data_IF_349370930614
#
_entry.id   IF_349370930614
#
_cell.length_a   1.000
_cell.length_b   1.000
_cell.length_c   1.000
_cell.angle_alpha   90.00
_cell.angle_beta   90.00
_cell.angle_gamma   90.00
#
_symmetry.space_group_name_H-M   'P 1'
#
loop_
_entity.id
_entity.type
_entity.pdbx_description
1 polymer ?
#
# COMPACT_ATOMS: atom_id res chain seq x y z
N UNK A 1 -20.31 -10.94 21.95
CA UNK A 1 -20.70 -9.79 21.13
C UNK A 1 -19.56 -9.46 19.79
N UNK A 2 -18.39 -9.58 19.94
CA UNK A 2 -17.58 -8.64 18.87
C UNK A 2 -17.55 -10.10 17.61
N UNK A 3 -17.15 -11.57 18.29
CA UNK A 3 -17.37 -12.39 17.30
C UNK A 3 -18.71 -12.29 16.47
N UNK A 4 -19.76 -12.04 16.63
CA UNK A 4 -21.01 -12.13 15.70
C UNK A 4 -21.17 -10.84 14.97
N UNK A 5 -20.16 -9.44 15.31
CA UNK A 5 -20.16 -8.56 14.80
C UNK A 5 -19.16 -8.70 13.30
N UNK A 6 -18.28 -9.38 13.67
CA UNK A 6 -16.86 -9.07 12.62
C UNK A 6 -17.57 -9.85 11.38
N UNK A 7 -17.99 -11.09 11.17
CA UNK A 7 -18.38 -11.18 9.63
C UNK A 7 -19.41 -10.71 8.76
N UNK A 8 -19.85 -9.42 9.59
CA UNK A 8 -20.72 -8.43 9.52
C UNK A 8 -20.35 -7.53 8.85
N UNK A 9 -19.42 -6.75 9.99
CA UNK A 9 -18.53 -5.67 9.24
C UNK A 9 -17.65 -5.76 8.02
N UNK A 10 -17.15 -7.36 7.97
CA UNK A 10 -16.18 -7.59 6.97
C UNK A 10 -16.82 -7.55 5.46
N UNK A 11 -17.98 -8.51 6.07
CA UNK A 11 -18.92 -8.23 4.59
C UNK A 11 -19.13 -7.13 4.07
N UNK A 12 -19.36 -6.08 5.05
CA UNK A 12 -19.88 -4.57 4.58
C UNK A 12 -19.01 -4.24 4.07
N UNK A 13 -17.19 -4.47 4.42
CA UNK A 13 -16.23 -3.69 3.57
C UNK A 13 -15.77 -4.37 2.69
N UNK A 14 -16.22 -5.55 2.35
CA UNK A 14 -16.09 -6.63 1.16
C UNK A 14 -16.54 -5.72 0.10
N UNK A 15 -18.15 -5.85 0.22
CA UNK A 15 -19.03 -4.89 -1.08
C UNK A 15 -18.94 -3.60 -0.97
N UNK A 16 -18.28 -2.90 -0.22
CA UNK A 16 -17.86 -1.82 -0.14
C UNK A 16 -16.80 -1.61 -1.23
N UNK A 17 -15.58 -2.29 -1.00
CA UNK A 17 -14.21 -2.05 -2.05
C UNK A 17 -14.85 -2.51 -3.24
N UNK A 18 -15.62 -3.99 -3.47
CA UNK A 18 -16.29 -4.37 -4.23
C UNK A 18 -16.79 -3.45 -5.63
N UNK A 19 -17.44 -2.37 -4.58
CA UNK A 19 -18.45 -1.41 -5.59
C UNK A 19 -17.66 -0.13 -5.49
N UNK A 20 -16.82 0.12 -5.05
CA UNK A 20 -16.10 1.26 -5.31
C UNK A 20 -14.81 0.96 -6.35
N UNK A 21 -14.41 -0.62 -6.51
CA UNK A 21 -13.81 -0.76 -7.88
C UNK A 21 -14.51 -0.64 -8.71
N UNK A 22 -16.12 -1.15 -9.05
CA UNK A 22 -16.79 -0.70 -10.02
C UNK A 22 -17.25 0.58 -10.27
N UNK A 23 -16.74 1.12 -9.46
CA UNK A 23 -16.96 3.06 -9.52
C UNK A 23 -15.88 3.31 -10.28
N UNK A 24 -14.61 3.10 -9.78
CA UNK A 24 -13.45 3.01 -10.25
C UNK A 24 -13.13 2.75 -11.88
N UNK A 25 -13.56 1.33 -12.28
CA UNK A 25 -13.74 0.71 -13.42
C UNK A 25 -14.35 1.95 -14.54
N UNK A 26 -15.29 2.57 -13.97
CA UNK A 26 -15.79 3.55 -14.79
C UNK A 26 -15.62 4.86 -15.33
N UNK A 27 -14.23 5.29 -13.88
CA UNK A 27 -13.44 6.15 -14.08
C UNK A 27 -12.07 6.05 -14.67
N UNK A 28 -11.67 4.77 -15.04
CA UNK A 28 -10.26 4.42 -15.12
C UNK A 28 -9.65 5.12 -15.90
N UNK A 29 -9.66 5.70 -17.04
CA UNK A 29 -8.80 6.65 -17.86
C UNK A 29 -8.82 7.81 -17.57
N UNK A 30 -9.84 8.36 -15.97
CA UNK A 30 -9.49 9.91 -15.33
C UNK A 30 -8.77 9.30 -14.25
N UNK A 31 -8.49 8.08 -13.54
CA UNK A 31 -8.22 8.06 -12.25
C UNK A 31 -6.49 7.57 -12.94
N UNK A 32 -6.32 6.89 -13.90
CA UNK A 32 -5.09 6.80 -14.42
C UNK A 32 -4.31 8.14 -14.76
N UNK A 33 -5.27 8.86 -15.42
CA UNK A 33 -4.43 10.44 -15.91
C UNK A 33 -4.19 11.00 -14.65
N UNK A 34 -4.96 11.21 -13.68
CA UNK A 34 -5.06 12.01 -12.45
C UNK A 34 -3.45 11.80 -11.46
N UNK A 35 -3.71 9.99 -11.15
CA UNK A 35 -2.61 9.27 -10.67
C UNK A 35 -1.36 9.71 -11.38
N UNK A 36 -1.20 9.76 -12.41
CA UNK A 36 -0.06 10.25 -14.09
C UNK A 36 0.41 11.36 -13.13
N UNK A 37 -0.61 12.25 -13.30
CA UNK A 37 -0.11 13.64 -12.92
C UNK A 37 0.48 13.95 -11.83
N UNK A 38 -0.36 13.43 -10.57
CA UNK A 38 0.45 13.63 -9.43
C UNK A 38 1.63 12.88 -9.43
N UNK A 39 1.88 11.69 -9.79
CA UNK A 39 3.53 10.71 -9.89
C UNK A 39 4.23 12.30 -10.09
N UNK A 40 3.67 12.90 -11.69
CA UNK A 40 4.31 13.61 -12.29
C UNK A 40 4.95 14.94 -11.37
N UNK A 41 4.41 15.24 -10.43
CA UNK A 41 4.19 16.34 -9.87
C UNK A 41 5.60 16.24 -8.61
N UNK A 42 5.13 14.95 -8.14
CA UNK A 42 6.59 14.29 -7.44
C UNK A 42 7.90 14.27 -8.22
N UNK A 43 7.85 14.45 -9.16
CA UNK A 43 9.20 13.84 -10.07
C UNK A 43 9.57 12.64 -10.56
N UNK A 44 8.39 11.96 -10.23
CA UNK A 44 8.49 10.45 -11.04
C UNK A 44 7.68 10.27 -11.91
N UNK A 45 8.94 9.68 -12.74
CA UNK A 45 7.90 9.66 -14.19
C UNK A 45 7.39 7.81 -14.22
N UNK A 46 6.40 7.44 -14.87
CA UNK A 46 6.05 6.01 -15.74
C UNK A 46 6.31 5.67 -16.64
N UNK A 47 6.69 4.51 -16.71
CA UNK A 47 6.81 4.05 -18.22
C UNK A 47 7.90 4.65 -19.14
N UNK A 48 8.87 5.39 -18.80
CA UNK A 48 9.96 5.99 -19.63
C UNK A 48 11.08 5.20 -19.97
N UNK A 49 11.78 5.67 -21.12
CA UNK A 49 12.78 5.38 -21.16
C UNK A 49 13.84 5.64 -20.69
N UNK A 50 13.90 6.78 -20.00
CA UNK A 50 14.69 7.19 -19.03
C UNK A 50 14.52 6.80 -17.55
N UNK A 51 15.77 5.86 -17.34
CA UNK A 51 16.23 5.46 -16.19
C UNK A 51 16.32 6.08 -15.14
N UNK A 52 16.13 7.19 -15.15
CA UNK A 52 16.16 8.28 -13.56
C UNK A 52 16.19 7.32 -12.36
N UNK A 53 16.70 7.76 -11.57
CA UNK A 53 16.83 7.35 -9.92
C UNK A 53 15.00 7.64 -9.77
N UNK A 54 14.37 6.44 -9.08
CA UNK A 54 13.28 6.87 -8.71
C UNK A 54 12.15 6.66 -9.54
N UNK A 55 12.23 6.37 -10.84
CA UNK A 55 11.56 6.39 -11.59
C UNK A 55 10.46 4.83 -11.38
N UNK A 56 9.33 5.27 -11.70
CA UNK A 56 8.27 3.95 -11.35
C UNK A 56 7.83 2.90 -13.06
N UNK A 57 8.26 2.00 -12.67
CA UNK A 57 8.10 1.28 -14.16
C UNK A 57 6.59 -0.15 -13.56
N UNK A 58 5.44 0.15 -14.24
CA UNK A 58 4.61 -0.26 -13.94
C UNK A 58 4.01 -1.40 -15.43
N UNK A 59 3.81 -2.48 -14.55
CA UNK A 59 3.81 -4.19 -15.15
C UNK A 59 2.10 -4.56 -14.93
N UNK A 60 1.72 -4.12 -14.33
CA UNK A 60 0.21 -4.30 -14.40
C UNK A 60 -0.63 -3.14 -14.16
N UNK A 61 -2.02 -3.01 -15.28
CA UNK A 61 -2.21 -1.58 -15.31
C UNK A 61 -3.48 -1.42 -14.21
N UNK A 62 -3.57 -2.76 -13.16
CA UNK A 62 -4.73 -2.42 -12.08
C UNK A 62 -3.82 -2.04 -11.02
N UNK A 63 -2.89 -1.80 -11.15
CA UNK A 63 -1.62 -0.77 -10.23
C UNK A 63 -3.02 0.55 -9.71
N UNK A 64 -3.53 0.94 -10.72
CA UNK A 64 -3.79 2.37 -10.21
C UNK A 64 -5.38 1.95 -9.46
N UNK A 65 -5.99 1.26 -9.65
CA UNK A 65 -7.14 0.86 -9.24
C UNK A 65 -6.79 0.52 -7.56
N UNK A 66 -5.82 -0.69 -7.59
CA UNK A 66 -5.05 -0.85 -6.12
C UNK A 66 -4.71 -0.01 -5.35
N UNK A 67 -3.66 1.33 -5.89
CA UNK A 67 -3.40 2.34 -5.47
C UNK A 67 -4.39 3.17 -5.16
N UNK A 68 -5.02 3.52 -5.38
CA UNK A 68 -6.38 4.67 -5.13
C UNK A 68 -7.35 3.94 -3.67
N UNK A 69 -7.35 2.47 -3.68
CA UNK A 69 -8.68 2.05 -2.64
C UNK A 69 -7.57 1.63 -1.71
N UNK A 70 -6.21 1.33 -1.76
CA UNK A 70 -5.38 0.15 -0.55
C UNK A 70 -4.16 1.20 -0.13
N UNK A 71 -3.81 2.47 -0.97
CA UNK A 71 -2.56 3.89 -1.18
C UNK A 71 -1.13 3.34 -0.86
N UNK A 72 -1.37 3.52 0.84
CA UNK A 72 0.63 2.93 0.54
C UNK A 72 0.46 1.09 1.40
N UNK A 73 -0.17 0.78 1.42
CA UNK A 73 -0.35 -0.85 1.97
C UNK A 73 -0.62 -1.17 0.35
N UNK A 74 -1.27 -1.10 -0.15
CA UNK A 74 -1.36 -2.20 -1.76
C UNK A 74 -0.29 -1.50 -2.69
N UNK A 75 0.65 -0.08 -2.13
CA UNK A 75 1.99 -0.15 -3.41
C UNK A 75 2.91 -1.04 -2.60
N UNK A 76 2.86 -1.20 -1.29
CA UNK A 76 3.77 -2.28 -0.82
C UNK A 76 3.90 -3.78 -1.47
N UNK A 77 2.64 -4.31 -1.38
CA UNK A 77 1.47 -5.21 -1.76
C UNK A 77 2.05 -5.67 -2.93
N UNK A 78 1.70 -4.78 -4.20
CA UNK A 78 2.09 -4.84 -5.56
C UNK A 78 3.38 -4.29 -5.99
N UNK A 79 4.67 -4.35 -5.21
CA UNK A 79 5.76 -4.60 -5.24
C UNK A 79 6.09 -5.66 -4.97
N UNK A 80 5.80 -5.99 -4.01
CA UNK A 80 6.17 -7.51 -3.86
C UNK A 80 5.36 -8.36 -4.73
N UNK A 81 4.54 -8.42 -5.41
CA UNK A 81 3.55 -9.07 -6.08
C UNK A 81 4.24 -8.45 -7.51
N UNK A 82 5.17 -7.94 -7.53
CA UNK A 82 5.97 -7.71 -8.94
C UNK A 82 5.13 -6.93 -10.12
N UNK A 83 4.20 -6.09 -9.85
CA UNK A 83 3.10 -5.38 -10.23
C UNK A 83 3.67 -4.11 -10.67
N UNK A 84 4.58 -3.61 -10.12
CA UNK A 84 5.73 -2.21 -10.07
C UNK A 84 7.04 -2.02 -9.88
N UNK A 85 7.70 -2.27 -10.48
CA UNK A 85 9.39 -1.99 -9.58
C UNK A 85 9.97 -0.05 -10.06
N UNK A 86 11.06 -0.09 -9.48
CA UNK A 86 12.00 1.04 -9.30
C UNK A 86 13.16 0.44 -9.16
N UNK A 87 14.30 1.42 -9.97
CA UNK A 87 15.84 0.97 -9.72
C UNK A 87 16.40 1.20 -7.94
N UNK A 88 15.37 2.64 -7.90
CA UNK A 88 15.96 3.81 -6.72
C UNK A 88 14.80 3.53 -5.51
N UNK A 89 14.62 2.67 -4.73
CA UNK A 89 13.20 2.55 -3.62
C UNK A 89 13.43 3.70 -3.13
N UNK A 90 14.71 3.93 -2.56
CA UNK A 90 14.92 4.94 -1.60
C UNK A 90 14.94 6.15 -1.89
N UNK A 91 15.27 6.85 -3.01
CA UNK A 91 14.47 7.80 -3.99
C UNK A 91 13.36 8.06 -4.31
N UNK A 92 12.22 6.65 -4.86
CA UNK A 92 11.04 6.83 -4.78
C UNK A 92 10.74 7.29 -3.65
N UNK A 93 10.43 6.48 -2.51
CA UNK A 93 9.94 6.86 -1.23
C UNK A 93 10.58 8.37 -0.66
N UNK A 94 11.29 8.53 -0.70
CA UNK A 94 11.83 9.86 -0.16
C UNK A 94 11.35 11.55 -1.11
N UNK A 95 11.11 11.55 -2.52
CA UNK A 95 10.27 11.71 -3.66
C UNK A 95 8.48 11.86 -3.36
N UNK A 96 8.08 10.72 -3.10
CA UNK A 96 6.50 10.17 -2.54
C UNK A 96 6.65 11.64 -1.09
N UNK A 97 7.43 11.09 -0.53
CA UNK A 97 7.25 11.92 1.16
C UNK A 97 7.04 13.18 1.17
N UNK A 98 8.37 13.75 0.65
CA UNK A 98 8.42 15.24 0.54
C UNK A 98 7.26 16.08 -0.55
N UNK A 99 6.76 15.38 -1.40
CA UNK A 99 5.47 15.60 -1.95
C UNK A 99 3.66 15.76 -1.59
N UNK A 100 4.31 14.53 -0.52
CA UNK A 100 2.91 14.05 0.52
C UNK A 100 1.85 13.25 -0.75
N UNK A 101 2.56 12.00 -1.88
CA UNK A 101 1.47 12.16 -2.59
C UNK A 101 0.38 11.11 -2.46
N UNK A 102 0.46 10.42 -0.91
CA UNK A 102 -0.79 10.03 -0.56
C UNK A 102 -1.99 10.59 -0.23
N UNK A 103 -1.23 12.04 0.39
CA UNK A 103 -2.70 13.01 0.67
C UNK A 103 -3.36 13.52 -0.14
N UNK A 104 -2.52 13.60 -1.61
CA UNK A 104 -3.36 14.12 -2.91
C UNK A 104 -3.70 13.01 -3.77
N UNK A 105 -3.24 11.45 -4.13
CA UNK A 105 -3.86 10.38 -4.29
C UNK A 105 -5.11 10.27 -3.85
N UNK A 106 -6.17 10.68 -2.89
CA UNK A 106 -7.26 10.38 -2.08
C UNK A 106 -8.10 11.37 -2.84
N UNK A 107 -9.14 10.92 -3.95
CA UNK A 107 -9.82 11.77 -5.25
C UNK A 107 -11.48 11.95 -3.85
N UNK A 108 -11.60 10.76 -3.24
CA UNK A 108 -12.81 10.34 -2.33
C UNK A 108 -12.61 10.48 -0.74
N UNK A 109 -13.16 11.40 0.10
CA UNK A 109 -12.40 11.37 1.46
C UNK A 109 -13.65 10.23 2.20
N UNK A 110 -14.19 9.03 1.80
CA UNK A 110 -15.05 8.34 2.21
C UNK A 110 -14.59 7.20 3.03
N UNK A 111 -12.98 6.78 2.54
CA UNK A 111 -12.29 5.97 2.89
C UNK A 111 -11.98 6.04 4.19
N UNK A 112 -11.89 6.87 4.45
CA UNK A 112 -11.40 7.81 5.79
C UNK A 112 -12.09 7.17 6.62
N UNK A 113 -13.99 6.94 6.71
CA UNK A 113 -14.85 6.89 7.63
C UNK A 113 -14.71 5.47 7.82
N UNK A 114 -14.63 4.40 6.73
CA UNK A 114 -14.03 3.10 6.70
C UNK A 114 -12.95 2.46 7.34
N UNK A 115 -11.82 2.86 6.98
CA UNK A 115 -10.64 2.56 7.77
C UNK A 115 -10.94 2.56 9.16
N UNK A 116 -11.40 4.06 9.37
CA UNK A 116 -11.40 4.42 10.92
C UNK A 116 -12.44 3.45 11.41
N UNK A 117 -13.45 3.57 10.68
CA UNK A 117 -14.13 1.84 11.70
C UNK A 117 -13.70 0.51 11.50
N UNK A 118 -12.82 0.22 10.64
CA UNK A 118 -12.43 -1.21 10.75
C UNK A 118 -11.09 -1.20 12.00
N UNK A 119 -10.44 0.03 11.88
CA UNK A 119 -9.09 -0.20 12.77
C UNK A 119 -9.64 0.35 13.99
N UNK A 120 -11.19 1.33 14.45
CA UNK A 120 -11.35 1.54 15.96
C UNK A 120 -12.63 0.35 16.42
N UNK A 121 -13.27 -0.10 15.48
CA UNK A 121 -14.24 -0.53 15.90
C UNK A 121 -14.06 -2.34 16.40
N UNK A 122 -12.76 -2.90 15.72
CA UNK A 122 -11.97 -3.85 15.89
C UNK A 122 -10.56 -3.65 16.26
N UNK A 123 -9.88 -4.53 17.43
CA UNK A 123 -8.53 -4.54 17.58
C UNK A 123 -8.12 -5.23 16.85
N UNK A 124 -7.54 -5.30 15.48
CA UNK A 124 -7.14 -6.09 14.75
C UNK A 124 -5.61 -6.90 14.91
N UNK A 125 -5.33 -6.08 16.28
CA UNK A 125 -4.29 -6.52 17.02
C UNK A 125 -4.67 -7.41 18.42
N UNK A 126 -4.79 -8.30 18.60
CA UNK A 126 -5.39 -8.80 19.45
C UNK A 126 -4.26 -10.04 20.13
N UNK A 127 -3.56 -10.25 21.27
CA UNK A 127 -2.42 -11.18 21.01
C UNK A 127 -3.02 -12.83 20.75
N UNK A 128 -3.77 -13.10 20.92
CA UNK A 128 -4.45 -14.39 20.26
C UNK A 128 -3.97 -14.47 18.84
N UNK A 129 -3.81 -13.08 18.11
CA UNK A 129 -3.73 -13.36 16.66
C UNK A 129 -2.21 -13.09 16.32
N UNK A 130 -1.37 -11.92 17.41
CA UNK A 130 -0.09 -12.33 17.24
C UNK A 130 0.72 -13.31 17.00
N UNK A 131 0.19 -14.80 17.58
CA UNK A 131 0.95 -15.65 17.78
C UNK A 131 1.39 -16.43 16.08
N UNK A 132 0.04 -16.20 15.21
CA UNK A 132 -0.38 -16.57 13.77
C UNK A 132 0.35 -16.09 13.01
N UNK A 133 0.39 -14.14 13.57
CA UNK A 133 1.71 -13.72 12.65
C UNK A 133 3.01 -13.57 12.74
N UNK A 134 3.63 -13.74 14.31
CA UNK A 134 4.66 -14.19 14.77
C UNK A 134 5.22 -15.21 13.90
N UNK A 135 4.36 -16.35 14.08
CA UNK A 135 5.06 -17.90 12.78
C UNK A 135 5.03 -17.62 11.69
N UNK A 136 4.35 -16.90 10.75
CA UNK A 136 4.39 -16.47 9.28
C UNK A 136 5.38 -15.63 9.33
N UNK A 137 5.37 -14.33 9.69
CA UNK A 137 6.46 -13.43 9.59
C UNK A 137 7.86 -12.85 10.12
N UNK A 138 8.41 -13.75 11.15
CA UNK A 138 9.54 -13.50 12.04
C UNK A 138 10.53 -14.55 11.99
N UNK A 139 10.51 -15.64 11.71
CA UNK A 139 11.40 -16.66 11.67
C UNK A 139 12.76 -16.47 10.77
N UNK A 140 12.71 -15.12 11.43
CA UNK A 140 14.38 -14.35 10.65
C UNK A 140 15.01 -15.00 11.75
N UNK A 141 16.17 -15.90 11.63
CA UNK A 141 16.97 -16.23 12.30
C UNK A 141 18.40 -14.98 12.48
N UNK A 142 18.90 -15.30 13.64
CA UNK A 142 20.26 -14.37 13.81
C UNK A 142 21.05 -14.36 12.85
N UNK A 143 21.54 -15.41 12.11
CA UNK A 143 22.05 -15.43 10.86
C UNK A 143 21.85 -14.14 9.76
N UNK A 144 20.65 -13.87 9.58
CA UNK A 144 20.07 -12.50 9.03
C UNK A 144 20.45 -11.47 9.40
N UNK A 145 20.48 -10.99 10.50
CA UNK A 145 20.44 -9.79 10.98
C UNK A 145 22.17 -10.28 11.27
N UNK A 146 22.85 -10.80 11.51
CA UNK A 146 24.24 -10.78 11.48
C UNK A 146 24.72 -10.54 10.16
N UNK A 147 24.00 -10.43 9.01
CA UNK A 147 24.87 -10.48 7.65
C UNK A 147 24.56 -8.69 7.71
N UNK A 148 23.78 -7.98 7.72
CA UNK A 148 23.85 -6.61 7.95
C UNK A 148 24.14 -5.33 9.12
N UNK A 149 24.19 -5.82 10.08
CA UNK A 149 23.80 -5.51 11.76
C UNK A 149 25.41 -5.65 11.96
N UNK A 150 25.86 -4.62 12.67
CA UNK A 150 26.84 -4.25 13.17
C UNK A 150 27.26 -5.41 14.22
N UNK A 151 28.73 -5.55 14.84
CA UNK A 151 29.08 -6.82 15.24
C UNK A 151 28.53 -6.40 16.87
N UNK A 152 27.89 -5.42 17.54
CA UNK A 152 26.69 -4.98 18.70
C UNK A 152 25.65 -5.90 18.21
N UNK A 153 25.18 -6.36 16.97
CA UNK A 153 24.00 -6.22 16.76
C UNK A 153 22.61 -5.55 17.44
N UNK A 154 23.14 -4.12 16.89
CA UNK A 154 22.43 -3.26 17.18
C UNK A 154 20.67 -2.67 16.27
N UNK A 155 20.32 -2.88 16.51
CA UNK A 155 18.38 -2.52 15.58
C UNK A 155 17.96 -1.17 16.08
N UNK A 156 18.19 -0.41 16.18
CA UNK A 156 17.78 1.10 17.36
C UNK A 156 17.41 2.23 15.82
#
# INVERSE_FOLDING_TARGET
>A
MLDTLYPVVMGLIYYYRRLASAVYWLIDSRLKRYSRHCFKEAGIMINTDDKGPGNLRIHNEEFYHRLAIEKTLGLGEMYMEGWWDCDRLDVFFTKILKHGLFKTLTPFPQDKLFHYLQFHVFNLQTSARSWEVADKHYNLGNELFGSFLDSEMNYS
#
